data_IF_345884648487
#
_entry.id   IF_345884648487
#
_cell.length_a   1.000
_cell.length_b   1.000
_cell.length_c   1.000
_cell.angle_alpha   90.00
_cell.angle_beta   90.00
_cell.angle_gamma   90.00
#
_symmetry.space_group_name_H-M   'P 1'
#
loop_
_entity.id
_entity.type
_entity.pdbx_description
1 polymer ?
#
# COMPACT_ATOMS: atom_id res chain seq x y z
N UNK A 1 -9.13 -0.97 29.51
CA UNK A 1 -8.50 0.18 28.17
C UNK A 1 -9.80 0.27 26.86
N UNK A 2 -10.05 1.55 27.21
CA UNK A 2 -10.93 1.24 25.74
C UNK A 2 -10.62 2.79 25.25
N UNK A 3 -10.12 2.39 23.70
CA UNK A 3 -10.16 2.83 22.80
C UNK A 3 -11.38 3.68 22.33
N UNK A 4 -11.30 5.29 22.69
CA UNK A 4 -11.99 5.85 22.39
C UNK A 4 -12.17 6.28 20.77
N UNK A 5 -13.15 6.27 19.60
CA UNK A 5 -12.86 5.84 18.64
C UNK A 5 -13.01 7.70 18.09
N UNK A 6 -13.25 8.77 18.82
CA UNK A 6 -13.65 10.10 18.51
C UNK A 6 -12.24 10.63 18.30
N UNK A 7 -10.88 10.46 19.00
CA UNK A 7 -9.88 11.06 18.75
C UNK A 7 -9.06 10.36 17.71
N UNK A 8 -9.26 9.41 17.23
CA UNK A 8 -8.50 8.91 15.96
C UNK A 8 -8.91 9.44 14.64
N UNK A 9 -9.20 10.43 14.32
CA UNK A 9 -9.36 11.43 13.07
C UNK A 9 -8.22 12.54 12.47
N UNK A 10 -7.38 12.53 12.75
CA UNK A 10 -6.13 12.74 11.98
C UNK A 10 -5.98 11.58 10.98
N UNK A 11 -6.50 11.47 9.56
CA UNK A 11 -5.76 10.87 8.76
C UNK A 11 -4.59 10.62 8.35
N UNK A 12 -4.43 9.00 9.07
CA UNK A 12 -3.19 8.44 8.91
C UNK A 12 -3.09 7.39 7.74
N UNK A 13 -2.63 8.63 6.58
CA UNK A 13 -2.63 7.93 5.05
C UNK A 13 -1.87 6.71 5.47
N UNK A 14 -2.41 5.02 5.28
CA UNK A 14 -1.56 3.77 5.54
C UNK A 14 -0.80 3.94 4.41
N UNK A 15 -0.32 4.85 3.69
CA UNK A 15 0.76 4.29 2.56
C UNK A 15 1.96 5.77 2.97
N UNK A 16 2.97 6.34 1.99
CA UNK A 16 3.90 7.10 2.44
C UNK A 16 4.60 6.94 1.07
N UNK A 17 4.83 8.01 0.09
CA UNK A 17 5.69 7.93 -0.91
C UNK A 17 7.16 8.41 -0.12
N UNK A 18 8.22 7.27 -0.64
CA UNK A 18 9.39 7.05 0.07
C UNK A 18 10.85 8.00 -1.13
N UNK A 19 10.66 8.38 -1.92
CA UNK A 19 11.21 8.86 -3.33
C UNK A 19 12.68 9.27 -2.83
N UNK A 20 12.24 10.06 -1.66
CA UNK A 20 13.84 11.69 -1.12
C UNK A 20 14.65 10.32 -0.55
N UNK A 21 13.77 8.86 -0.05
CA UNK A 21 14.47 8.47 1.14
C UNK A 21 14.77 6.67 0.81
N UNK A 22 14.40 6.08 -0.71
CA UNK A 22 14.41 5.06 -1.28
C UNK A 22 16.13 5.47 -1.61
N UNK A 23 16.86 4.08 -1.57
CA UNK A 23 17.68 4.24 -2.02
C UNK A 23 17.99 3.74 -3.47
N UNK A 24 17.06 3.58 -4.69
CA UNK A 24 16.65 3.59 -5.94
C UNK A 24 15.06 4.72 -6.34
N UNK A 25 15.72 6.19 -6.48
CA UNK A 25 14.33 6.96 -6.64
C UNK A 25 13.54 6.41 -7.79
N UNK A 26 14.22 6.29 -9.14
CA UNK A 26 13.66 5.89 -10.15
C UNK A 26 12.17 5.20 -10.00
N UNK A 27 11.97 4.41 -8.72
CA UNK A 27 11.02 3.51 -8.89
C UNK A 27 9.51 4.11 -8.46
N UNK A 28 10.03 5.25 -7.99
CA UNK A 28 8.42 6.10 -7.80
C UNK A 28 7.99 4.81 -6.12
N UNK A 29 8.37 4.47 -5.03
CA UNK A 29 7.90 3.72 -4.17
C UNK A 29 6.94 4.22 -3.14
N UNK A 30 6.03 3.56 -3.68
CA UNK A 30 4.97 3.71 -2.10
C UNK A 30 5.19 2.70 -0.84
N UNK A 31 5.54 3.30 0.29
CA UNK A 31 5.38 2.05 1.51
C UNK A 31 4.15 2.28 2.28
N UNK A 32 3.47 0.91 2.33
CA UNK A 32 2.41 0.92 3.54
C UNK A 32 2.69 0.51 4.66
N UNK A 33 1.95 0.96 5.63
CA UNK A 33 2.61 0.74 7.06
C UNK A 33 2.30 -0.70 7.50
N UNK A 34 3.21 -1.23 8.27
CA UNK A 34 2.75 -2.87 8.90
C UNK A 34 1.55 -3.02 8.92
N UNK A 35 0.61 -4.23 9.23
CA UNK A 35 -0.37 -4.19 9.28
C UNK A 35 -1.41 -4.14 8.11
N UNK A 36 -1.16 -3.52 7.52
CA UNK A 36 -2.35 -3.36 6.29
C UNK A 36 -2.77 -4.63 5.42
N UNK A 37 -4.53 -4.49 5.82
CA UNK A 37 -4.58 -5.33 5.61
C UNK A 37 -5.57 -4.97 3.96
N UNK A 38 -5.46 -6.33 2.95
CA UNK A 38 -6.16 -6.31 1.63
C UNK A 38 -7.11 -7.34 1.67
N UNK A 39 -8.16 -6.79 0.63
CA UNK A 39 -9.34 -7.39 0.50
C UNK A 39 -8.77 -7.67 -1.21
N UNK A 40 -8.81 -8.84 -1.53
CA UNK A 40 -8.99 -9.26 -2.88
C UNK A 40 -10.34 -9.25 -3.35
N UNK A 41 -10.89 -8.36 -4.43
CA UNK A 41 -11.96 -8.11 -4.88
C UNK A 41 -12.23 -8.78 -5.83
N UNK A 42 -11.72 -9.09 -6.68
CA UNK A 42 -11.58 -9.98 -8.30
C UNK A 42 -10.17 -10.83 -8.55
N UNK A 43 -10.27 -11.64 -9.67
CA UNK A 43 -8.91 -12.26 -9.97
C UNK A 43 -9.65 -12.29 -11.58
N UNK A 44 -8.53 -12.00 -12.39
CA UNK A 44 -8.75 -11.92 -13.46
C UNK A 44 -7.78 -12.67 -14.45
N UNK A 45 -8.43 -13.76 -15.19
CA UNK A 45 -7.17 -15.17 -16.35
C UNK A 45 -6.86 -13.21 -16.99
N UNK A 46 -5.70 -13.90 -16.97
CA UNK A 46 -4.25 -13.63 -18.11
C UNK A 46 -4.90 -14.38 -19.70
N UNK A 47 -5.06 -13.91 -20.77
CA UNK A 47 -4.65 -14.65 -21.64
C UNK A 47 -3.55 -15.13 -22.22
N UNK A 48 -2.30 -14.90 -21.71
CA UNK A 48 -0.92 -15.28 -21.86
C UNK A 48 -0.33 -15.44 -20.23
N UNK A 49 0.39 -16.48 -19.82
CA UNK A 49 1.18 -16.39 -18.68
C UNK A 49 2.64 -15.79 -18.68
N UNK A 50 2.23 -14.37 -19.24
CA UNK A 50 3.07 -13.66 -19.28
C UNK A 50 3.14 -12.90 -17.88
N UNK A 51 4.35 -12.45 -17.46
CA UNK A 51 4.80 -11.68 -16.07
C UNK A 51 4.11 -10.36 -15.90
N UNK A 52 3.28 -10.09 -14.73
CA UNK A 52 2.63 -9.04 -15.02
C UNK A 52 3.10 -7.76 -14.62
N UNK A 53 4.31 -7.91 -15.31
CA UNK A 53 5.75 -6.48 -15.31
C UNK A 53 6.62 -6.46 -16.21
N UNK A 54 6.56 -7.18 -17.35
CA UNK A 54 6.35 -7.10 -18.64
C UNK A 54 6.09 -6.25 -19.63
#
# INVERSE_FOLDING_TARGET
>A
MTIDRSKTLTAINPFATIHEHSTIPSEQEILFTMHTIFRVVEIKPMAKNSHLWE
#
